data_IF_442987115809
#
_entry.id   IF_442987115809
#
_cell.length_a   1.000
_cell.length_b   1.000
_cell.length_c   1.000
_cell.angle_alpha   90.00
_cell.angle_beta   90.00
_cell.angle_gamma   90.00
#
_symmetry.space_group_name_H-M   'P 1'
#
loop_
_entity.id
_entity.type
_entity.pdbx_description
1 polymer ?
#
# COMPACT_ATOMS: atom_id res chain seq x y z
N UNK A 1 -8.02 9.37 -4.78
CA UNK A 1 -6.81 8.92 -5.21
C UNK A 1 -5.79 9.73 -5.88
N UNK A 2 -4.66 9.66 -5.45
CA UNK A 2 -3.82 10.31 -6.23
C UNK A 2 -2.80 9.64 -6.90
N UNK A 3 -2.17 10.07 -8.25
CA UNK A 3 -1.38 9.33 -8.95
C UNK A 3 -0.49 10.20 -8.72
N UNK A 4 0.99 10.11 -8.39
CA UNK A 4 1.99 10.53 -8.42
C UNK A 4 3.12 10.44 -9.61
N UNK A 5 3.45 12.01 -10.02
CA UNK A 5 4.40 12.11 -10.56
C UNK A 5 5.67 12.19 -10.30
N UNK A 6 6.05 12.43 -9.01
CA UNK A 6 7.17 12.11 -8.62
C UNK A 6 7.25 11.47 -7.19
N UNK A 7 7.78 10.41 -6.91
CA UNK A 7 7.97 9.62 -6.30
C UNK A 7 8.30 9.81 -4.36
N UNK A 8 9.17 11.32 -4.41
CA UNK A 8 10.02 12.18 -3.43
C UNK A 8 8.72 12.67 -3.12
N UNK A 9 7.54 12.76 -3.45
CA UNK A 9 6.17 14.04 -2.57
C UNK A 9 5.42 12.89 -1.88
N UNK A 10 5.31 11.56 -2.35
CA UNK A 10 4.85 10.37 -1.98
C UNK A 10 5.10 9.86 -0.60
N UNK A 11 6.76 10.06 -0.47
CA UNK A 11 7.86 9.67 0.65
C UNK A 11 6.71 10.79 1.61
N UNK A 12 6.98 11.73 1.34
CA UNK A 12 6.52 12.96 2.57
C UNK A 12 5.24 12.64 3.14
N UNK A 13 4.69 11.65 2.20
CA UNK A 13 3.30 11.89 3.50
C UNK A 13 2.90 10.31 4.22
N UNK A 14 3.93 9.79 3.84
CA UNK A 14 4.58 8.30 5.16
C UNK A 14 4.98 9.18 6.19
N UNK A 15 4.59 8.64 7.36
CA UNK A 15 5.37 9.09 8.69
C UNK A 15 6.33 7.72 9.30
N UNK A 16 6.25 6.45 8.61
CA UNK A 16 7.17 5.83 9.20
C UNK A 16 8.18 5.54 8.51
N UNK A 17 9.23 5.13 9.11
CA UNK A 17 11.12 5.01 8.49
C UNK A 17 10.98 3.32 7.51
N UNK A 18 10.40 2.65 8.20
CA UNK A 18 10.92 1.72 8.29
C UNK A 18 9.73 0.89 6.97
N UNK A 19 8.52 1.41 6.89
CA UNK A 19 7.64 1.93 5.61
C UNK A 19 7.92 1.92 4.19
N UNK A 20 8.93 3.53 4.61
CA UNK A 20 9.39 4.13 3.31
C UNK A 20 10.65 3.32 2.84
N UNK A 21 11.30 2.40 3.67
CA UNK A 21 12.48 1.84 2.99
C UNK A 21 11.89 0.60 2.40
N UNK A 22 10.99 0.05 3.22
CA UNK A 22 9.82 -0.96 2.00
C UNK A 22 9.58 -0.24 0.68
N UNK A 23 9.17 0.25 1.19
CA UNK A 23 8.39 0.90 -0.13
C UNK A 23 9.35 1.20 -1.39
N UNK A 24 10.37 1.44 -0.86
CA UNK A 24 11.69 1.93 -1.83
C UNK A 24 12.48 1.38 -2.80
N UNK A 25 12.23 -0.08 -1.75
CA UNK A 25 12.62 -1.35 -2.52
C UNK A 25 11.90 -2.15 -3.42
N UNK A 26 10.39 -2.01 -3.03
CA UNK A 26 9.39 -2.34 -3.71
C UNK A 26 9.87 -1.52 -5.24
N UNK A 27 9.88 -0.17 -5.54
CA UNK A 27 9.80 0.87 -6.34
C UNK A 27 11.08 0.80 -7.01
N UNK A 28 12.05 0.46 -6.83
CA UNK A 28 13.43 -0.38 -7.35
C UNK A 28 13.41 -0.94 -7.79
N UNK A 29 12.63 -2.48 -7.84
CA UNK A 29 12.60 -3.22 -8.74
C UNK A 29 11.54 -2.93 -9.62
N UNK A 30 10.72 -2.47 -9.54
CA UNK A 30 10.04 -1.58 -10.64
C UNK A 30 10.28 -1.17 -11.87
N UNK A 31 9.59 -0.58 -13.37
CA UNK A 31 9.91 -0.40 -14.17
C UNK A 31 9.66 1.18 -14.39
N UNK A 32 10.32 1.80 -15.08
CA UNK A 32 10.14 3.39 -14.65
C UNK A 32 8.68 3.53 -15.49
N UNK A 33 8.37 3.12 -16.26
CA UNK A 33 6.96 3.22 -16.45
C UNK A 33 5.74 3.15 -15.42
N UNK A 34 6.23 1.98 -14.33
CA UNK A 34 5.21 2.03 -13.09
C UNK A 34 4.55 3.43 -13.02
N UNK A 35 3.22 3.33 -12.88
CA UNK A 35 2.18 4.42 -12.45
C UNK A 35 2.34 3.99 -10.71
N UNK A 36 1.90 4.73 -10.06
CA UNK A 36 1.99 4.93 -8.49
C UNK A 36 0.66 5.34 -7.97
N UNK A 37 -0.16 4.72 -7.60
CA UNK A 37 -1.21 5.24 -6.91
C UNK A 37 -1.49 5.27 -5.59
N UNK A 38 -1.73 5.50 -4.55
CA UNK A 38 -1.73 5.53 -3.29
C UNK A 38 -2.81 6.42 -2.07
N UNK A 39 -2.84 5.92 -1.26
CA UNK A 39 -3.79 6.36 0.06
C UNK A 39 -3.27 6.32 0.99
N UNK A 40 -3.59 7.48 2.03
CA UNK A 40 -3.36 6.96 3.58
C UNK A 40 -4.75 7.24 4.14
N UNK A 41 -4.66 6.71 5.26
CA UNK A 41 -5.67 6.91 7.04
C UNK A 41 -5.22 6.49 7.79
N UNK A 42 -5.42 7.40 8.79
CA UNK A 42 -5.89 6.84 9.96
C UNK A 42 -6.71 6.72 10.95
N UNK A 43 -7.39 5.65 11.59
CA UNK A 43 -8.24 5.59 12.18
C UNK A 43 -8.09 6.35 13.71
N UNK A 44 -9.52 6.25 14.13
CA UNK A 44 -9.90 6.41 16.06
C UNK A 44 -8.57 6.12 16.95
N UNK A 45 -8.02 5.17 16.60
CA UNK A 45 -7.09 4.30 17.38
C UNK A 45 -5.35 4.64 17.00
N UNK A 46 -5.44 5.64 16.50
CA UNK A 46 -3.81 6.44 15.64
C UNK A 46 -3.05 5.23 14.89
N UNK A 47 -4.04 4.12 14.60
CA UNK A 47 -3.52 3.19 13.65
C UNK A 47 -3.37 4.06 12.18
N UNK A 48 -2.48 3.82 11.52
CA UNK A 48 -1.86 3.96 9.94
C UNK A 48 -2.11 2.69 9.02
N UNK A 49 -2.45 3.33 7.77
CA UNK A 49 -2.67 2.49 7.06
C UNK A 49 -2.82 2.89 5.81
N UNK A 50 -1.68 2.42 4.72
CA UNK A 50 -1.64 2.56 3.55
C UNK A 50 -1.58 2.05 2.59
N UNK A 51 -2.53 2.27 1.26
CA UNK A 51 -2.89 1.80 0.12
C UNK A 51 -2.01 2.07 -0.98
N UNK A 52 -1.31 1.07 -1.59
CA UNK A 52 0.07 1.32 -2.12
C UNK A 52 -0.69 0.46 -3.67
N UNK A 53 -1.06 0.98 -5.00
CA UNK A 53 -1.24 0.41 -6.35
C UNK A 53 -0.37 0.54 -7.52
N UNK A 54 0.54 0.01 -8.06
CA UNK A 54 1.51 -0.50 -8.51
C UNK A 54 0.61 -0.58 -10.22
N UNK A 55 1.20 -0.02 -11.18
CA UNK A 55 0.11 0.04 -12.68
C UNK A 55 1.78 0.11 -13.36
N UNK A 56 1.26 -1.24 -14.68
CA UNK A 56 2.20 -0.28 -15.86
C UNK A 56 1.45 -0.65 -16.64
N UNK A 57 1.73 0.70 -17.84
CA UNK A 57 0.28 0.51 -18.71
C UNK A 57 0.44 -0.94 -19.88
N UNK A 58 2.21 -1.18 -20.08
CA UNK A 58 2.35 -2.26 -20.73
C UNK A 58 2.09 -3.63 -20.17
N UNK A 59 1.53 -3.41 -18.79
CA UNK A 59 1.80 -5.14 -18.66
C UNK A 59 -0.25 -5.05 -17.62
N UNK A 60 -0.38 -6.29 -18.36
CA UNK A 60 -2.32 -6.46 -17.97
C UNK A 60 -2.47 -6.90 -16.34
N UNK A 61 -1.13 -6.88 -15.53
CA UNK A 61 -1.70 -7.24 -13.84
C UNK A 61 -1.20 -5.68 -13.49
N UNK A 62 -1.79 -5.51 -12.39
CA UNK A 62 -1.50 -4.31 -11.16
C UNK A 62 -0.98 -4.81 -10.02
N UNK A 63 -0.04 -4.26 -9.49
CA UNK A 63 0.10 -5.36 -7.86
C UNK A 63 -0.65 -4.41 -7.22
N UNK A 64 -1.28 -4.31 -5.52
CA UNK A 64 -1.95 -4.45 -4.80
C UNK A 64 -0.75 -4.49 -3.41
N UNK A 65 -0.37 -3.39 -2.84
CA UNK A 65 0.28 -3.59 -1.39
C UNK A 65 -0.27 -3.00 -0.78
N UNK A 66 -0.57 -3.75 0.55
CA UNK A 66 -1.22 -2.79 1.46
C UNK A 66 -0.15 -3.07 3.39
N UNK A 67 0.14 -1.82 3.26
CA UNK A 67 0.62 -1.30 5.29
C UNK A 67 0.10 -0.89 6.54
N UNK A 68 0.29 -1.75 7.33
CA UNK A 68 -0.69 -1.22 8.49
C UNK A 68 0.49 -1.23 9.88
N UNK A 69 0.54 0.24 10.24
CA UNK A 69 1.29 0.27 11.61
C UNK A 69 0.13 1.02 12.62
N UNK A 70 0.49 0.37 14.12
CA UNK A 70 -0.02 0.26 14.93
C UNK A 70 0.48 1.64 15.54
N UNK A 71 0.46 2.19 16.72
CA UNK A 71 0.78 3.30 18.12
C UNK A 71 1.94 2.25 18.80
N UNK A 72 1.65 1.35 18.87
CA UNK A 72 2.99 0.31 19.58
C UNK A 72 3.85 0.29 19.03
N UNK A 73 3.43 -1.05 17.46
CA UNK A 73 4.04 -1.64 16.68
C UNK A 73 4.98 -0.69 16.27
N UNK A 74 4.96 0.65 16.37
CA UNK A 74 5.61 1.62 15.29
C UNK A 74 6.51 2.04 16.02
N UNK A 75 6.91 1.98 17.74
CA UNK A 75 8.02 1.96 18.42
C UNK A 75 9.01 1.24 18.52
N UNK A 76 8.35 -0.16 18.21
CA UNK A 76 9.18 -1.77 17.78
C UNK A 76 9.44 -1.14 16.32
N UNK A 77 9.39 -0.27 15.46
CA UNK A 77 9.05 -0.29 13.85
C UNK A 77 8.93 -2.02 13.33
N UNK A 78 7.76 -2.31 13.87
CA UNK A 78 6.66 -3.53 13.25
C UNK A 78 5.70 -2.55 12.37
N UNK A 79 5.61 -3.41 11.60
CA UNK A 79 4.34 -3.21 10.93
C UNK A 79 4.11 -4.09 10.16
N UNK A 80 2.10 -4.37 9.70
CA UNK A 80 1.61 -5.51 8.97
C UNK A 80 1.74 -5.19 7.62
N UNK A 81 1.94 -6.05 6.41
CA UNK A 81 2.53 -6.20 5.32
C UNK A 81 1.69 -7.23 5.03
N UNK A 82 1.13 -6.76 3.39
CA UNK A 82 0.77 -7.82 2.58
C UNK A 82 0.72 -7.62 0.87
N UNK A 83 0.88 -7.92 -0.07
CA UNK A 83 0.72 -7.75 -1.37
C UNK A 83 0.17 -8.91 -2.04
N UNK A 84 -0.39 -8.69 -3.34
CA UNK A 84 -1.13 -9.73 -4.14
C UNK A 84 -1.77 -8.56 -5.69
N UNK A 85 -1.93 -9.62 -6.36
CA UNK A 85 -2.82 -9.10 -7.60
C UNK A 85 -4.16 -8.41 -7.40
N UNK A 86 -3.83 -7.35 -8.29
CA UNK A 86 -5.38 -6.98 -8.21
C UNK A 86 -6.54 -7.85 -8.22
N UNK A 87 -6.18 -8.22 -9.27
CA UNK A 87 -7.72 -9.37 -9.90
C UNK A 87 -8.12 -10.20 -8.30
N UNK A 88 -6.85 -10.61 -7.39
CA UNK A 88 -7.17 -11.49 -6.20
C UNK A 88 -7.84 -10.13 -5.12
N UNK A 89 -7.45 -9.04 -5.21
CA UNK A 89 -7.80 -8.16 -4.23
C UNK A 89 -9.62 -8.39 -4.55
N UNK A 90 -10.09 -8.07 -5.99
CA UNK A 90 -11.29 -8.24 -5.86
C UNK A 90 -11.97 -9.40 -5.45
N UNK A 91 -11.47 -10.03 -5.67
CA UNK A 91 -11.87 -11.73 -4.93
C UNK A 91 -12.17 -11.82 -3.70
N UNK A 92 -10.73 -11.35 -2.74
CA UNK A 92 -11.24 -10.85 -1.40
C UNK A 92 -11.90 -10.09 -0.61
N UNK A 93 -12.37 -8.72 -1.21
CA UNK A 93 -12.92 -7.95 -1.42
C UNK A 93 -14.77 -8.79 -1.19
N UNK A 94 -15.08 -9.05 -1.71
CA UNK A 94 -16.55 -9.90 -2.37
C UNK A 94 -16.28 -10.62 -0.98
N UNK A 95 -15.56 -11.55 -0.75
CA UNK A 95 -15.53 -12.79 0.17
C UNK A 95 -15.48 -12.49 1.13
N UNK A 96 -14.97 -10.95 1.59
CA UNK A 96 -15.16 -10.70 2.70
C UNK A 96 -16.25 -10.03 3.17
N UNK A 97 -16.76 -9.46 2.29
CA UNK A 97 -18.27 -9.26 2.59
C UNK A 97 -19.23 -10.03 2.58
N UNK A 98 -19.31 -11.03 2.27
CA UNK A 98 -19.96 -12.38 2.33
C UNK A 98 -19.90 -12.76 3.80
N UNK A 99 -18.75 -12.63 4.51
CA UNK A 99 -18.05 -13.29 5.53
C UNK A 99 -18.85 -12.12 7.06
N UNK A 100 -18.71 -10.91 6.44
CA UNK A 100 -19.35 -9.74 7.19
C UNK A 100 -20.81 -9.38 7.39
N UNK A 101 -21.69 -10.29 6.36
CA UNK A 101 -22.81 -10.61 6.31
C UNK A 101 -23.56 -11.48 7.19
N UNK A 102 -22.72 -12.29 7.19
CA UNK A 102 -22.99 -13.79 7.72
C UNK A 102 -23.31 -13.97 9.15
#
# INVERSE_FOLDING_TARGET
>A
MNIVSNPNEFFKEIPYKKIKEHIKIILDAESDFTKIVYKTHHDLNNRYYLFLLLRNDNEDFAHFHFFSSDSIDSKFGEYFYFSLPESDLKVLLEYSKIMLVS
#
